data_IF_506267003087
#
_entry.id   IF_506267003087
#
_cell.length_a   1.000
_cell.length_b   1.000
_cell.length_c   1.000
_cell.angle_alpha   90.00
_cell.angle_beta   90.00
_cell.angle_gamma   90.00
#
_symmetry.space_group_name_H-M   'P 1'
#
loop_
_entity.id
_entity.type
_entity.pdbx_description
1 polymer ?
#
# COMPACT_ATOMS: atom_id res chain seq x y z
N UNK A 1 28.77 -5.42 55.06
CA UNK A 1 29.42 -4.11 54.87
C UNK A 1 28.61 -3.12 54.31
N UNK A 2 27.86 -2.08 54.56
CA UNK A 2 28.38 -1.12 55.35
C UNK A 2 28.38 0.33 54.82
N UNK A 3 27.55 1.46 54.53
CA UNK A 3 28.19 2.66 54.96
C UNK A 3 27.85 3.37 53.78
N UNK A 4 26.89 4.73 53.15
CA UNK A 4 26.50 5.20 54.27
C UNK A 4 26.05 6.64 53.31
N UNK A 5 24.85 7.51 53.48
CA UNK A 5 23.61 8.13 53.15
C UNK A 5 24.98 9.60 53.87
N UNK A 6 24.82 10.80 52.57
CA UNK A 6 24.64 11.61 52.99
C UNK A 6 23.91 12.83 52.13
N UNK A 7 22.80 13.42 53.13
CA UNK A 7 21.95 14.72 52.81
C UNK A 7 22.74 15.63 53.23
N UNK A 8 22.90 17.19 52.14
CA UNK A 8 23.24 18.26 52.75
C UNK A 8 22.20 18.86 52.07
N UNK A 9 21.23 19.67 52.84
CA UNK A 9 20.55 20.97 53.04
C UNK A 9 20.87 22.24 52.52
N UNK A 10 19.92 23.01 52.23
CA UNK A 10 20.43 24.53 51.63
C UNK A 10 19.21 25.29 51.10
N UNK A 11 18.87 25.82 51.85
CA UNK A 11 17.91 27.11 51.09
C UNK A 11 18.63 27.84 52.41
N UNK A 12 18.98 29.59 51.71
CA UNK A 12 17.98 30.57 51.60
C UNK A 12 18.30 31.90 50.40
N UNK A 13 17.31 32.73 50.17
CA UNK A 13 16.52 33.40 50.58
C UNK A 13 16.06 34.39 49.76
N UNK A 14 15.22 35.39 49.69
CA UNK A 14 14.58 36.47 49.11
C UNK A 14 15.02 37.56 48.85
N UNK A 15 14.47 38.28 48.07
CA UNK A 15 15.01 40.16 47.94
C UNK A 15 13.60 40.06 46.65
N UNK A 16 13.02 40.60 46.53
CA UNK A 16 12.60 41.91 46.92
C UNK A 16 11.68 42.58 45.49
N UNK A 17 10.90 42.88 45.69
CA UNK A 17 10.30 44.25 44.58
C UNK A 17 10.40 45.41 44.44
N UNK A 18 10.28 45.58 43.10
CA UNK A 18 10.25 47.25 43.10
C UNK A 18 9.02 46.91 41.96
N UNK A 19 8.32 48.25 41.91
CA UNK A 19 7.40 49.06 41.72
C UNK A 19 7.36 49.81 40.85
N UNK A 20 7.16 49.85 39.88
CA UNK A 20 6.62 51.39 38.68
C UNK A 20 5.83 51.19 37.98
N UNK A 21 4.66 51.95 37.16
CA UNK A 21 3.00 52.27 37.52
C UNK A 21 2.90 52.20 36.05
N UNK A 22 1.42 51.66 35.77
CA UNK A 22 0.62 52.05 34.98
C UNK A 22 0.99 52.65 33.88
N UNK A 23 0.18 51.41 32.51
CA UNK A 23 -0.50 51.40 31.38
C UNK A 23 -1.71 51.04 31.19
N UNK A 24 -2.13 51.79 30.61
CA UNK A 24 -3.70 51.42 30.42
C UNK A 24 -4.26 49.98 29.82
N UNK A 25 -5.10 49.12 30.66
CA UNK A 25 -6.30 48.06 29.78
C UNK A 25 -7.17 48.86 29.14
N UNK A 26 -7.19 49.33 28.20
CA UNK A 26 -8.25 49.69 27.24
C UNK A 26 -8.19 49.19 25.90
N UNK A 27 -7.41 48.05 24.97
CA UNK A 27 -7.15 48.11 23.89
C UNK A 27 -7.27 46.69 23.50
N UNK A 28 -6.82 45.92 24.19
CA UNK A 28 -6.25 44.04 23.97
C UNK A 28 -8.14 43.74 24.25
N UNK A 29 -8.96 44.57 25.30
CA UNK A 29 -10.45 44.02 25.54
C UNK A 29 -11.33 44.14 24.16
N UNK A 30 -11.03 44.65 23.02
CA UNK A 30 -11.90 44.81 22.16
C UNK A 30 -11.11 44.06 21.02
N UNK A 31 -10.31 43.22 20.65
CA UNK A 31 -9.78 42.90 19.77
C UNK A 31 -10.09 41.52 19.64
N UNK A 32 -9.93 40.72 21.24
CA UNK A 32 -10.67 39.27 21.78
C UNK A 32 -12.03 39.47 21.48
N UNK A 33 -13.27 40.06 21.69
CA UNK A 33 -14.48 40.22 21.58
C UNK A 33 -14.67 40.09 20.25
N UNK A 34 -14.03 40.53 19.21
CA UNK A 34 -14.69 41.20 17.84
C UNK A 34 -13.72 39.42 17.11
N UNK A 35 -13.12 39.15 17.75
CA UNK A 35 -12.54 37.32 17.06
C UNK A 35 -13.68 36.62 17.80
N UNK A 36 -13.93 36.71 18.46
CA UNK A 36 -14.43 35.66 19.03
C UNK A 36 -16.27 35.87 18.24
N UNK A 37 -16.72 37.38 18.07
CA UNK A 37 -18.24 37.32 17.30
C UNK A 37 -17.75 36.93 15.96
N UNK A 38 -16.44 37.24 15.35
CA UNK A 38 -16.49 36.83 14.24
C UNK A 38 -16.36 35.09 14.05
N UNK A 39 -15.95 34.34 14.29
CA UNK A 39 -16.07 32.91 14.98
C UNK A 39 -17.22 32.12 15.30
N UNK A 40 -18.12 32.73 16.53
CA UNK A 40 -19.76 33.06 16.44
C UNK A 40 -20.35 33.05 15.22
N UNK A 41 -20.25 34.22 14.09
CA UNK A 41 -20.53 34.01 12.93
C UNK A 41 -20.69 33.28 12.02
N UNK A 42 -19.73 32.53 12.04
CA UNK A 42 -19.07 32.06 10.98
C UNK A 42 -19.82 30.29 11.21
N UNK A 43 -19.87 30.19 12.66
CA UNK A 43 -20.62 28.99 13.37
C UNK A 43 -22.16 28.18 12.96
N UNK A 44 -22.83 29.47 12.31
CA UNK A 44 -24.67 29.30 12.56
C UNK A 44 -24.61 29.47 10.49
N UNK A 45 -24.07 29.17 10.01
CA UNK A 45 -24.78 29.21 9.02
C UNK A 45 -23.62 27.84 8.04
N UNK A 46 -23.18 26.72 8.86
CA UNK A 46 -22.85 25.85 8.45
C UNK A 46 -24.29 24.61 8.19
N UNK A 47 -25.46 25.11 7.42
CA UNK A 47 -26.32 24.12 7.13
C UNK A 47 -25.48 22.52 7.35
N UNK A 48 -26.12 21.71 8.57
CA UNK A 48 -25.36 20.43 8.45
C UNK A 48 -25.83 19.58 7.12
N UNK A 49 -24.59 19.41 6.63
CA UNK A 49 -25.30 18.00 5.41
C UNK A 49 -25.82 16.93 5.83
N UNK A 50 -26.91 16.96 4.86
CA UNK A 50 -27.76 15.82 5.12
C UNK A 50 -26.55 14.39 5.48
N UNK A 51 -26.79 13.52 6.55
CA UNK A 51 -26.50 12.22 7.25
C UNK A 51 -26.16 11.59 5.69
N UNK A 52 -25.03 11.60 5.39
CA UNK A 52 -24.44 10.91 3.84
C UNK A 52 -25.89 9.38 3.96
N UNK A 53 -26.06 9.23 2.81
CA UNK A 53 -26.92 7.93 2.48
C UNK A 53 -26.24 6.39 2.95
N UNK A 54 -26.27 5.77 3.69
CA UNK A 54 -26.14 5.04 4.16
C UNK A 54 -25.17 4.08 3.18
N UNK A 55 -24.07 4.18 2.96
CA UNK A 55 -23.19 3.66 2.05
C UNK A 55 -23.18 2.02 1.94
N UNK A 56 -24.10 1.63 0.88
CA UNK A 56 -24.49 0.56 0.18
C UNK A 56 -22.91 -0.20 0.02
N UNK A 57 -22.39 -0.90 0.42
CA UNK A 57 -21.43 -2.14 -0.01
C UNK A 57 -21.38 -2.67 -0.58
N UNK A 58 -22.67 -3.29 -0.97
CA UNK A 58 -23.29 -4.17 -2.09
C UNK A 58 -23.22 -3.68 -3.25
N UNK A 59 -23.12 -2.41 -3.80
CA UNK A 59 -22.97 -1.32 -4.72
C UNK A 59 -21.02 -1.82 -5.28
N UNK A 60 -20.62 -2.58 -4.20
CA UNK A 60 -19.32 -2.42 -4.91
C UNK A 60 -18.71 -3.55 -5.06
N UNK A 61 -19.68 -4.81 -4.64
CA UNK A 61 -19.21 -6.45 -4.85
C UNK A 61 -18.38 -6.40 -6.36
N UNK A 62 -17.10 -7.29 -6.10
CA UNK A 62 -16.53 -8.15 -7.27
C UNK A 62 -17.08 -9.06 -6.96
N UNK A 63 -17.61 -10.09 -8.60
CA UNK A 63 -17.62 -11.24 -8.21
C UNK A 63 -16.55 -12.03 -8.84
N UNK A 64 -16.08 -13.00 -9.31
CA UNK A 64 -15.31 -14.05 -9.94
C UNK A 64 -15.92 -15.55 -9.54
N UNK A 65 -15.86 -16.34 -11.24
CA UNK A 65 -16.16 -17.89 -11.09
C UNK A 65 -15.50 -18.58 -11.36
N UNK A 66 -14.91 -19.77 -11.00
CA UNK A 66 -13.68 -20.51 -11.16
C UNK A 66 -14.58 -22.20 -11.01
N UNK A 67 -14.87 -22.45 -12.25
CA UNK A 67 -15.53 -24.01 -12.40
C UNK A 67 -17.11 -23.97 -12.18
N UNK A 68 -17.73 -24.58 -10.98
CA UNK A 68 -18.92 -24.36 -10.32
C UNK A 68 -18.81 -23.51 -8.98
N UNK A 69 -18.11 -23.17 -8.74
CA UNK A 69 -17.90 -22.15 -7.47
C UNK A 69 -17.59 -20.78 -8.41
N UNK A 70 -18.85 -20.00 -7.36
CA UNK A 70 -19.11 -18.49 -7.72
C UNK A 70 -18.32 -17.66 -6.19
N UNK A 71 -17.52 -16.86 -6.56
CA UNK A 71 -17.44 -15.81 -5.28
C UNK A 71 -17.75 -14.53 -5.04
N UNK A 72 -18.11 -13.53 -4.36
CA UNK A 72 -18.51 -12.50 -4.35
C UNK A 72 -17.91 -12.00 -2.91
N UNK A 73 -17.31 -10.47 -3.20
CA UNK A 73 -16.89 -10.04 -1.86
C UNK A 73 -17.03 -8.31 -1.93
N UNK A 74 -17.16 -7.60 -0.95
CA UNK A 74 -16.75 -6.46 -0.82
C UNK A 74 -16.32 -6.21 0.34
N UNK A 75 -15.39 -5.08 0.56
CA UNK A 75 -14.79 -4.59 1.93
C UNK A 75 -15.63 -3.19 2.65
N UNK A 76 -15.98 -3.55 4.14
CA UNK A 76 -16.28 -2.07 4.16
C UNK A 76 -15.60 -1.35 4.89
N UNK A 77 -16.21 -0.20 4.80
CA UNK A 77 -15.67 1.86 5.40
C UNK A 77 -15.83 1.48 6.69
N UNK A 78 -14.95 1.95 7.47
CA UNK A 78 -15.03 2.34 8.33
C UNK A 78 -17.01 2.75 9.19
N UNK A 79 -17.50 3.40 8.53
CA UNK A 79 -18.65 4.12 8.40
C UNK A 79 -19.85 2.87 8.22
N UNK A 80 -19.56 2.28 6.76
CA UNK A 80 -20.30 0.58 7.32
C UNK A 80 -19.94 0.05 8.34
N UNK A 81 -18.77 -0.38 8.36
CA UNK A 81 -18.73 -1.31 9.43
C UNK A 81 -19.46 -0.54 10.61
N UNK A 82 -19.71 0.51 11.26
CA UNK A 82 -20.66 0.80 12.12
C UNK A 82 -22.05 0.48 11.88
N UNK A 83 -22.87 0.66 10.91
CA UNK A 83 -23.98 0.79 10.27
C UNK A 83 -24.46 -1.25 10.18
N UNK A 84 -23.40 -1.80 9.74
CA UNK A 84 -23.57 -3.37 9.71
C UNK A 84 -23.10 -3.98 11.24
N UNK A 85 -22.16 -3.32 12.16
CA UNK A 85 -22.37 -3.84 13.85
C UNK A 85 -22.77 -3.29 14.68
N UNK A 86 -22.90 -1.88 14.42
CA UNK A 86 -23.38 -1.01 15.53
C UNK A 86 -22.25 -0.16 16.65
N UNK A 87 -20.84 -0.81 16.39
CA UNK A 87 -20.25 -0.53 16.95
C UNK A 87 -18.86 0.23 15.90
N UNK A 88 -18.10 1.18 16.34
CA UNK A 88 -17.09 1.40 15.39
C UNK A 88 -15.52 0.78 15.45
N UNK A 89 -15.82 -0.68 14.62
CA UNK A 89 -14.47 -1.43 14.40
C UNK A 89 -13.06 -0.94 13.72
N UNK A 90 -13.22 -0.06 13.08
CA UNK A 90 -12.01 0.63 12.90
C UNK A 90 -11.42 1.13 13.68
N UNK A 91 -11.73 1.50 15.01
CA UNK A 91 -11.05 1.99 16.18
C UNK A 91 -10.26 0.82 16.82
N UNK A 92 -10.06 -0.07 16.75
CA UNK A 92 -9.47 -1.47 17.01
C UNK A 92 -8.82 -1.99 15.72
N UNK A 93 -8.78 -1.66 14.63
CA UNK A 93 -7.76 -1.64 13.24
C UNK A 93 -8.88 -3.21 13.01
N UNK A 94 -10.34 -3.12 12.76
CA UNK A 94 -10.71 -4.26 12.65
C UNK A 94 -11.52 -3.60 11.15
N UNK A 95 -11.56 -4.42 10.12
CA UNK A 95 -12.16 -4.19 8.95
C UNK A 95 -12.86 -5.54 8.29
N UNK A 96 -14.19 -5.33 8.54
CA UNK A 96 -15.01 -6.59 7.63
C UNK A 96 -15.03 -6.56 6.35
N UNK A 97 -14.93 -8.06 5.39
CA UNK A 97 -15.21 -8.34 4.53
C UNK A 97 -15.94 -9.11 4.49
N UNK A 98 -17.12 -8.83 3.21
CA UNK A 98 -18.07 -9.05 2.99
C UNK A 98 -17.87 -10.35 2.06
N UNK A 99 -18.17 -11.74 2.18
CA UNK A 99 -17.75 -13.04 1.51
C UNK A 99 -19.19 -13.60 1.18
N UNK A 100 -19.82 -14.29 -0.09
CA UNK A 100 -20.61 -15.19 -0.28
C UNK A 100 -20.14 -15.86 -1.26
N UNK A 101 -19.87 -17.16 -1.41
CA UNK A 101 -19.70 -18.30 -1.97
C UNK A 101 -21.21 -19.30 -2.17
N UNK A 102 -21.37 -19.16 -3.46
CA UNK A 102 -22.12 -20.10 -4.38
C UNK A 102 -21.16 -21.20 -4.85
N UNK A 103 -22.10 -22.28 -4.39
CA UNK A 103 -20.98 -23.92 -4.70
C UNK A 103 -22.15 -24.82 -5.26
N UNK A 104 -21.82 -24.55 -6.88
CA UNK A 104 -22.76 -25.52 -8.00
C UNK A 104 -21.71 -26.94 -7.84
N UNK A 105 -20.60 -27.36 -7.25
CA UNK A 105 -19.95 -28.57 -7.37
C UNK A 105 -20.78 -29.48 -6.36
N UNK A 106 -20.42 -31.08 -6.51
CA UNK A 106 -20.59 -31.76 -5.61
C UNK A 106 -19.72 -32.07 -4.56
N UNK A 107 -18.74 -31.25 -4.15
CA UNK A 107 -18.22 -31.51 -2.90
C UNK A 107 -18.55 -29.56 -1.98
N UNK A 108 -18.32 -29.85 -0.49
CA UNK A 108 -18.67 -28.93 0.12
C UNK A 108 -17.22 -28.53 0.30
N UNK A 109 -17.41 -27.00 0.70
CA UNK A 109 -15.94 -25.88 0.27
C UNK A 109 -15.98 -25.75 1.47
N UNK A 110 -14.58 -25.67 1.99
CA UNK A 110 -14.43 -24.80 3.42
C UNK A 110 -13.39 -23.53 3.29
N UNK A 111 -13.75 -22.19 3.67
CA UNK A 111 -12.97 -21.01 3.36
C UNK A 111 -12.14 -21.26 4.29
N UNK A 112 -10.56 -20.78 4.20
CA UNK A 112 -9.65 -20.81 4.57
C UNK A 112 -9.30 -19.01 5.01
N UNK A 113 -10.52 -18.32 6.38
CA UNK A 113 -10.08 -17.51 6.77
C UNK A 113 -8.26 -16.65 6.61
N UNK A 114 -7.68 -17.10 7.37
CA UNK A 114 -6.33 -16.94 6.77
C UNK A 114 -5.74 -17.08 6.06
N UNK A 115 -6.63 -17.07 4.89
CA UNK A 115 -5.80 -16.67 3.62
C UNK A 115 -6.39 -14.97 3.18
N UNK A 116 -7.28 -14.62 3.80
CA UNK A 116 -7.83 -13.33 3.81
C UNK A 116 -7.10 -12.24 4.48
N UNK A 117 -6.53 -13.00 5.79
CA UNK A 117 -5.76 -12.06 7.09
C UNK A 117 -5.25 -13.25 7.74
N UNK A 118 -3.80 -13.48 8.17
CA UNK A 118 -2.72 -14.65 8.80
C UNK A 118 -3.53 -13.66 9.94
N UNK A 119 -3.86 -13.02 10.48
CA UNK A 119 -3.85 -12.15 11.76
C UNK A 119 -5.65 -12.05 11.75
N UNK A 120 -6.38 -12.49 11.39
CA UNK A 120 -7.96 -12.20 11.22
C UNK A 120 -8.62 -12.24 12.90
N UNK A 121 -9.55 -12.10 13.08
CA UNK A 121 -9.95 -11.74 14.34
C UNK A 121 -11.27 -13.12 14.26
N UNK A 122 -11.28 -13.87 15.10
CA UNK A 122 -12.67 -14.46 15.14
C UNK A 122 -13.60 -13.45 16.19
N UNK A 123 -15.38 -14.12 15.48
CA UNK A 123 -15.78 -13.27 15.73
C UNK A 123 -16.35 -13.18 17.05
N UNK A 124 -16.13 -14.13 17.90
CA UNK A 124 -15.72 -14.07 19.64
C UNK A 124 -14.76 -12.79 20.06
N UNK A 125 -13.70 -12.64 19.55
CA UNK A 125 -12.64 -11.92 19.88
C UNK A 125 -13.04 -10.64 19.57
N UNK A 126 -12.91 -10.61 18.45
CA UNK A 126 -13.36 -9.23 18.08
C UNK A 126 -15.02 -8.23 18.93
N UNK A 127 -15.69 -9.06 19.23
CA UNK A 127 -17.07 -8.69 20.42
C UNK A 127 -16.17 -8.26 20.97
N UNK A 128 -15.61 -9.09 21.90
CA UNK A 128 -14.43 -9.27 23.05
C UNK A 128 -13.85 -7.67 23.26
N UNK A 129 -13.33 -7.58 22.24
CA UNK A 129 -12.66 -6.15 22.09
C UNK A 129 -13.18 -5.06 21.85
N UNK A 130 -14.52 -4.72 21.78
CA UNK A 130 -15.18 -3.96 21.39
C UNK A 130 -16.07 -3.91 22.75
N UNK A 131 -16.65 -5.38 23.05
CA UNK A 131 -17.39 -5.40 24.64
C UNK A 131 -16.83 -4.64 25.32
N UNK A 132 -15.45 -4.03 26.10
CA UNK A 132 -14.63 -3.83 26.96
C UNK A 132 -15.15 -2.16 26.95
N UNK A 133 -15.92 -1.67 26.06
CA UNK A 133 -15.77 0.12 25.64
C UNK A 133 -17.77 0.11 25.76
N UNK A 134 -18.22 -1.06 25.85
CA UNK A 134 -19.65 -1.15 26.26
C UNK A 134 -20.54 -1.07 27.18
N UNK A 135 -21.43 -0.59 27.15
CA UNK A 135 -22.32 -0.92 28.91
C UNK A 135 -22.69 -2.51 28.71
N UNK A 136 -22.47 -3.31 30.20
CA UNK A 136 -22.69 -4.67 30.44
C UNK A 136 -23.83 -5.51 29.92
N UNK A 137 -24.73 -4.16 29.60
CA UNK A 137 -26.25 -4.71 29.44
C UNK A 137 -26.14 -5.27 27.48
N UNK A 138 -25.30 -4.35 27.18
CA UNK A 138 -25.48 -4.64 25.72
C UNK A 138 -24.49 -5.71 25.31
N UNK A 139 -23.27 -6.57 26.10
CA UNK A 139 -22.51 -7.50 25.88
C UNK A 139 -23.16 -8.47 25.12
N UNK A 140 -23.97 -9.08 25.76
CA UNK A 140 -24.41 -10.07 25.27
C UNK A 140 -25.03 -10.35 23.78
N UNK A 141 -25.90 -8.82 23.60
CA UNK A 141 -26.21 -8.63 22.12
C UNK A 141 -25.25 -8.66 21.06
N UNK A 142 -24.14 -7.67 21.69
CA UNK A 142 -23.11 -7.64 20.79
C UNK A 142 -22.49 -8.73 19.96
N UNK A 143 -22.34 -9.89 20.83
CA UNK A 143 -21.32 -11.11 21.07
C UNK A 143 -22.11 -11.88 20.03
N UNK A 144 -23.58 -11.71 20.41
CA UNK A 144 -25.05 -12.74 19.35
C UNK A 144 -24.85 -11.86 17.84
N UNK A 145 -24.65 -10.52 17.55
CA UNK A 145 -24.46 -10.04 16.24
C UNK A 145 -23.25 -10.55 15.79
N UNK A 146 -22.03 -10.21 16.23
CA UNK A 146 -21.04 -10.64 15.55
C UNK A 146 -20.67 -12.05 15.26
N UNK A 147 -21.51 -13.21 15.62
CA UNK A 147 -21.73 -14.81 15.39
C UNK A 147 -22.44 -14.63 14.44
N UNK A 148 -23.87 -13.97 14.34
CA UNK A 148 -24.63 -13.66 13.44
C UNK A 148 -24.29 -13.60 11.86
N UNK A 149 -23.55 -12.32 11.85
CA UNK A 149 -23.36 -12.25 10.57
C UNK A 149 -21.59 -12.52 10.53
N UNK A 150 -20.86 -13.19 11.30
CA UNK A 150 -19.45 -14.16 10.63
C UNK A 150 -20.33 -15.33 9.41
N UNK A 151 -19.25 -15.24 8.48
CA UNK A 151 -18.90 -16.15 7.63
C UNK A 151 -18.98 -18.02 8.25
N UNK A 152 -19.69 -18.55 7.49
CA UNK A 152 -19.81 -19.98 8.64
C UNK A 152 -19.50 -21.09 7.39
N UNK A 153 -18.42 -22.03 8.16
CA UNK A 153 -17.96 -23.35 6.66
C UNK A 153 -18.85 -24.59 7.41
N UNK A 154 -18.90 -24.91 6.68
CA UNK A 154 -18.37 -25.06 5.21
C UNK A 154 -19.75 -24.63 4.18
N UNK A 155 -19.33 -24.84 3.06
CA UNK A 155 -20.32 -24.64 2.26
C UNK A 155 -20.88 -25.82 1.39
N UNK A 156 -21.89 -25.82 1.64
CA UNK A 156 -22.26 -27.29 1.03
C UNK A 156 -22.20 -27.75 -0.33
N UNK A 157 -22.55 -28.97 -1.19
CA UNK A 157 -22.91 -28.85 -2.25
C UNK A 157 -24.30 -28.44 -2.80
N UNK A 158 -24.78 -27.80 -3.70
CA UNK A 158 -25.74 -26.85 -4.21
C UNK A 158 -26.13 -25.21 -3.43
N UNK A 159 -25.08 -25.37 -2.69
CA UNK A 159 -25.70 -23.90 -1.43
C UNK A 159 -25.10 -22.38 -1.74
N UNK A 160 -25.36 -21.64 -1.35
CA UNK A 160 -24.90 -20.25 -1.17
C UNK A 160 -25.08 -20.00 0.14
N UNK A 161 -23.62 -19.61 0.56
CA UNK A 161 -23.28 -19.09 2.15
C UNK A 161 -22.63 -17.73 1.92
N UNK A 162 -23.26 -17.01 3.06
CA UNK A 162 -22.56 -15.39 3.23
C UNK A 162 -22.36 -14.93 4.30
N UNK A 163 -21.29 -14.14 4.92
CA UNK A 163 -21.01 -13.63 5.84
C UNK A 163 -19.89 -12.94 6.10
N UNK A 164 -19.43 -12.05 7.04
CA UNK A 164 -18.21 -11.77 7.13
C UNK A 164 -17.05 -12.18 8.25
N UNK A 165 -15.91 -11.61 7.14
CA UNK A 165 -14.56 -12.04 7.88
C UNK A 165 -14.14 -11.26 8.39
N UNK A 166 -13.83 -10.81 9.73
CA UNK A 166 -13.12 -9.44 10.45
C UNK A 166 -11.19 -9.23 9.99
N UNK A 167 -10.66 -9.13 9.44
CA UNK A 167 -9.63 -8.69 9.01
C UNK A 167 -9.21 -6.54 9.48
N UNK A 168 -7.42 -7.26 9.78
CA UNK A 168 -7.01 -5.72 9.94
C UNK A 168 -7.33 -5.10 8.87
N UNK A 169 -7.17 -3.72 9.22
CA UNK A 169 -7.47 -2.45 8.68
C UNK A 169 -6.37 -2.28 7.70
N UNK A 170 -6.98 -1.99 6.48
CA UNK A 170 -6.22 -1.71 5.03
C UNK A 170 -6.73 -0.39 4.73
N UNK A 171 -5.96 0.31 4.47
CA UNK A 171 -6.56 2.06 3.76
C UNK A 171 -6.06 1.75 2.21
N UNK A 172 -6.99 2.30 0.96
CA UNK A 172 -7.06 2.30 -0.51
C UNK A 172 -7.53 1.33 -1.26
N UNK A 173 -6.76 0.28 -0.93
CA UNK A 173 -7.00 -1.11 -1.05
C UNK A 173 -6.73 -2.58 -0.31
N UNK A 174 -7.70 -3.75 -0.56
CA UNK A 174 -7.31 -4.80 -0.22
C UNK A 174 -7.38 -5.49 -1.11
N UNK A 175 -6.40 -6.61 -0.85
CA UNK A 175 -6.20 -7.83 -1.44
C UNK A 175 -7.54 -8.78 -0.59
N UNK A 176 -8.31 -8.90 -0.98
CA UNK A 176 -9.40 -10.07 -0.61
C UNK A 176 -8.86 -11.71 -1.20
N UNK A 177 -7.93 -12.35 -0.63
CA UNK A 177 -7.62 -13.57 -0.74
C UNK A 177 -9.04 -15.14 -0.45
N UNK A 178 -9.42 -15.38 -1.50
CA UNK A 178 -10.54 -16.23 -0.91
C UNK A 178 -10.00 -18.13 -1.21
N UNK A 179 -9.73 -18.09 -0.61
CA UNK A 179 -9.09 -19.83 -0.49
C UNK A 179 -10.28 -20.96 -0.40
N UNK A 180 -10.60 -21.37 -0.76
CA UNK A 180 -11.86 -22.93 -0.46
C UNK A 180 -11.36 -24.09 -0.96
N UNK A 181 -11.35 -24.96 0.68
CA UNK A 181 -10.56 -26.15 -0.22
C UNK A 181 -11.82 -27.22 0.42
N UNK A 182 -11.41 -28.69 -0.50
CA UNK A 182 -11.77 -29.56 -0.01
C UNK A 182 -11.21 -30.68 -0.36
N UNK A 183 -11.38 -31.83 -0.34
CA UNK A 183 -10.41 -33.42 -0.47
C UNK A 183 -9.60 -33.51 -1.83
N UNK A 184 -8.34 -33.04 -2.16
CA UNK A 184 -7.58 -33.15 -3.15
C UNK A 184 -7.39 -31.96 -4.14
N UNK A 185 -8.62 -30.73 -3.79
CA UNK A 185 -8.78 -29.53 -4.47
C UNK A 185 -8.83 -28.54 -3.62
N UNK A 186 -8.33 -27.31 -4.47
CA UNK A 186 -8.54 -26.32 -4.04
C UNK A 186 -8.96 -24.87 -5.00
N UNK A 187 -9.47 -23.95 -4.77
CA UNK A 187 -9.60 -22.80 -5.32
C UNK A 187 -9.27 -21.58 -4.97
N UNK A 188 -8.92 -20.43 -5.28
CA UNK A 188 -8.25 -19.23 -5.22
C UNK A 188 -8.78 -18.56 -6.09
N UNK A 189 -9.04 -17.30 -5.13
CA UNK A 189 -9.83 -16.07 -6.16
C UNK A 189 -9.15 -15.22 -5.35
N UNK A 190 -8.09 -14.11 -6.16
CA UNK A 190 -7.82 -12.73 -5.76
C UNK A 190 -8.16 -11.84 -6.61
N UNK A 191 -8.77 -10.89 -5.35
CA UNK A 191 -9.64 -10.01 -5.91
C UNK A 191 -9.36 -8.68 -4.96
N UNK A 192 -8.88 -7.74 -6.09
CA UNK A 192 -8.56 -6.18 -5.50
C UNK A 192 -9.86 -5.46 -4.76
N UNK A 193 -9.89 -5.33 -4.00
CA UNK A 193 -11.07 -4.41 -3.62
C UNK A 193 -10.93 -2.98 -3.02
N UNK A 194 -11.46 -1.96 -3.21
CA UNK A 194 -10.89 -0.64 -2.86
C UNK A 194 -12.08 -0.25 -1.76
N UNK A 195 -10.97 0.29 -0.96
CA UNK A 195 -11.66 0.93 0.22
C UNK A 195 -12.44 2.36 -0.14
N UNK A 196 -13.40 2.53 0.50
CA UNK A 196 -13.50 3.59 0.38
C UNK A 196 -13.24 4.87 1.30
N UNK A 197 -13.01 6.29 0.75
CA UNK A 197 -12.73 7.34 1.57
C UNK A 197 -10.95 7.36 1.41
N UNK A 198 -10.19 6.53 0.86
CA UNK A 198 -8.66 6.58 0.26
C UNK A 198 -8.24 7.14 -1.08
N UNK A 199 -7.69 8.00 -0.99
CA UNK A 199 -7.33 8.90 -2.57
C UNK A 199 -6.12 7.95 -2.76
N UNK A 200 -6.16 7.10 -3.45
CA UNK A 200 -5.03 6.57 -3.95
C UNK A 200 -4.58 7.09 -4.66
N UNK A 201 -2.75 6.85 -5.17
CA UNK A 201 -2.40 7.90 -6.41
C UNK A 201 -1.90 6.74 -7.22
N UNK A 202 -3.26 6.26 -8.06
CA UNK A 202 -3.02 5.98 -9.36
C UNK A 202 -4.28 5.76 -9.76
N UNK A 203 -3.51 6.12 -11.30
CA UNK A 203 -4.27 5.97 -12.48
C UNK A 203 -5.20 4.69 -13.20
N UNK A 204 -5.11 3.79 -11.92
CA UNK A 204 -5.31 2.29 -12.62
C UNK A 204 -6.95 2.46 -13.33
N UNK A 205 -7.73 2.88 -12.52
CA UNK A 205 -9.03 3.31 -12.77
C UNK A 205 -8.98 3.67 -14.34
N UNK A 206 -8.53 4.97 -14.23
CA UNK A 206 -8.19 5.46 -16.18
C UNK A 206 -7.47 4.37 -16.52
N UNK A 207 -6.21 3.99 -16.37
CA UNK A 207 -5.66 3.53 -17.24
C UNK A 207 -6.14 1.59 -17.86
N UNK A 208 -6.99 1.61 -16.96
CA UNK A 208 -7.45 0.21 -17.17
C UNK A 208 -9.33 0.84 -17.84
N UNK A 209 -9.89 1.35 -17.66
CA UNK A 209 -11.29 2.35 -18.24
C UNK A 209 -11.16 3.01 -19.58
N UNK A 210 -9.62 3.48 -19.81
CA UNK A 210 -9.00 3.48 -21.05
C UNK A 210 -8.11 2.87 -21.61
N UNK A 211 -8.12 2.44 -22.67
CA UNK A 211 -7.09 1.39 -23.61
C UNK A 211 -6.12 2.75 -24.41
N UNK A 212 -5.06 2.65 -22.59
CA UNK A 212 -4.08 3.48 -22.91
C UNK A 212 -3.12 3.27 -24.31
N UNK A 213 -3.38 2.22 -24.61
CA UNK A 213 -2.66 2.10 -26.14
C UNK A 213 -3.76 1.39 -26.92
N UNK A 214 -4.09 2.02 -28.38
CA UNK A 214 -4.58 1.57 -29.60
C UNK A 214 -4.46 -0.24 -29.33
N UNK A 215 -5.67 -1.12 -30.09
CA UNK A 215 -4.67 -1.79 -29.98
C UNK A 215 -3.99 -2.03 -30.85
N UNK A 216 -3.70 -1.37 -32.07
CA UNK A 216 -3.03 -1.84 -33.08
C UNK A 216 -1.26 -1.60 -32.50
N UNK A 217 -1.53 -1.08 -31.20
CA UNK A 217 -0.06 -0.58 -30.86
C UNK A 217 0.70 -1.60 -29.75
N UNK A 218 -0.06 -2.38 -29.22
CA UNK A 218 0.09 -3.60 -28.46
C UNK A 218 0.34 -4.40 -29.19
N UNK A 219 1.71 -4.79 -28.79
CA UNK A 219 2.20 -6.03 -29.19
C UNK A 219 2.57 -7.06 -28.56
N UNK A 220 2.81 -8.25 -28.64
CA UNK A 220 2.67 -9.43 -27.79
C UNK A 220 3.66 -10.46 -28.45
N UNK A 221 4.34 -10.48 -27.65
CA UNK A 221 5.57 -11.73 -27.51
C UNK A 221 5.22 -12.56 -26.96
N UNK A 222 5.50 -13.91 -27.81
CA UNK A 222 5.65 -15.39 -27.62
C UNK A 222 6.59 -16.21 -27.55
N UNK A 223 7.75 -15.07 -28.19
CA UNK A 223 9.20 -15.74 -28.17
C UNK A 223 10.00 -14.66 -27.62
N UNK A 224 10.80 -15.56 -26.29
CA UNK A 224 11.42 -15.16 -25.32
C UNK A 224 12.52 -13.92 -25.76
N UNK A 225 13.41 -14.87 -26.81
CA UNK A 225 14.36 -13.73 -27.50
C UNK A 225 13.75 -12.85 -28.39
N UNK A 226 12.48 -12.37 -28.50
CA UNK A 226 12.05 -11.27 -29.53
C UNK A 226 11.15 -10.75 -28.06
N UNK A 227 10.82 -11.18 -27.03
CA UNK A 227 10.93 -10.49 -25.58
C UNK A 227 11.74 -9.57 -25.01
N UNK A 228 13.40 -10.10 -25.13
CA UNK A 228 14.28 -9.72 -24.42
C UNK A 228 14.74 -8.91 -25.21
N UNK A 229 14.97 -8.92 -26.61
CA UNK A 229 15.30 -7.51 -27.54
C UNK A 229 14.88 -6.20 -27.12
N UNK A 230 13.21 -6.56 -27.30
CA UNK A 230 12.36 -5.18 -27.08
C UNK A 230 12.67 -5.20 -25.65
N UNK A 231 12.81 -5.73 -24.34
CA UNK A 231 12.91 -5.22 -23.44
C UNK A 231 14.75 -4.22 -23.01
N UNK A 232 15.89 -4.43 -24.09
CA UNK A 232 16.65 -4.39 -23.65
C UNK A 232 16.96 -2.54 -24.87
N UNK A 233 15.53 -2.46 -25.87
CA UNK A 233 15.46 -1.55 -26.70
C UNK A 233 14.46 -0.52 -25.67
N UNK A 234 14.23 -0.83 -24.22
CA UNK A 234 13.59 0.24 -23.16
C UNK A 234 14.32 1.35 -22.75
N UNK A 235 14.08 2.57 -22.34
CA UNK A 235 14.88 3.82 -22.46
C UNK A 235 15.82 3.35 -20.82
N UNK A 236 17.03 3.76 -20.73
CA UNK A 236 17.27 3.41 -19.41
C UNK A 236 16.99 3.82 -18.44
N UNK A 237 16.05 5.43 -17.92
CA UNK A 237 16.06 5.48 -16.88
C UNK A 237 14.66 6.12 -17.00
N UNK A 238 13.86 6.70 -15.94
CA UNK A 238 12.65 7.61 -16.06
C UNK A 238 13.31 9.26 -16.22
N UNK A 239 12.69 10.06 -16.35
CA UNK A 239 12.83 11.38 -16.65
C UNK A 239 11.91 12.33 -15.74
N UNK A 240 12.50 13.85 -15.84
CA UNK A 240 11.37 14.99 -15.36
C UNK A 240 10.18 14.72 -16.42
N UNK A 241 9.27 15.95 -15.91
CA UNK A 241 8.23 15.78 -16.91
C UNK A 241 8.35 16.39 -18.12
N UNK A 242 9.32 17.07 -18.21
CA UNK A 242 9.68 17.40 -20.20
C UNK A 242 10.82 16.61 -20.60
N UNK A 243 10.93 15.47 -20.27
CA UNK A 243 12.01 14.62 -20.75
C UNK A 243 13.37 15.45 -20.95
N UNK A 244 13.60 16.21 -20.47
CA UNK A 244 15.16 17.19 -20.67
C UNK A 244 16.07 16.45 -20.07
N UNK A 245 15.92 15.41 -18.63
CA UNK A 245 16.27 14.85 -17.82
C UNK A 245 16.53 13.57 -17.09
N UNK A 246 17.60 12.80 -17.36
CA UNK A 246 16.80 11.58 -16.39
C UNK A 246 17.37 11.18 -15.20
N UNK A 247 16.26 10.16 -14.78
CA UNK A 247 16.57 10.24 -13.48
C UNK A 247 17.05 8.55 -12.70
N UNK A 248 16.10 7.98 -11.87
CA UNK A 248 16.40 6.78 -11.69
C UNK A 248 15.99 5.78 -12.63
N UNK A 249 17.09 4.38 -12.47
CA UNK A 249 16.98 3.39 -13.70
C UNK A 249 15.97 2.51 -13.54
N UNK A 250 15.45 2.48 -14.76
CA UNK A 250 14.17 1.58 -14.71
C UNK A 250 15.02 0.53 -15.13
N UNK A 251 14.68 -0.44 -13.75
CA UNK A 251 15.67 -1.27 -13.08
C UNK A 251 14.41 -2.69 -12.93
N UNK A 252 13.35 -2.65 -13.54
CA UNK A 252 12.33 -3.49 -13.46
C UNK A 252 11.34 -3.76 -14.51
N UNK A 253 11.35 -4.77 -14.45
CA UNK A 253 9.73 -5.10 -15.21
C UNK A 253 8.70 -6.01 -14.84
N UNK A 254 7.62 -6.12 -15.34
CA UNK A 254 6.72 -7.24 -14.46
C UNK A 254 5.93 -7.26 -15.54
N UNK A 255 5.75 -8.86 -15.19
CA UNK A 255 4.94 -9.04 -16.82
C UNK A 255 3.85 -10.11 -15.88
N UNK A 256 1.89 -9.64 -15.83
CA UNK A 256 1.41 -9.62 -15.28
C UNK A 256 0.14 -8.81 -15.15
N UNK A 257 -1.07 -8.86 -14.94
CA UNK A 257 -1.94 -8.28 -14.67
C UNK A 257 -2.29 -7.48 -13.72
N UNK A 258 -3.44 -6.91 -13.03
CA UNK A 258 -4.11 -6.69 -11.68
C UNK A 258 -4.31 -8.26 -10.44
N UNK A 259 -4.43 -9.21 -11.80
CA UNK A 259 -5.17 -10.11 -10.97
C UNK A 259 -3.94 -11.51 -10.73
N UNK A 260 -2.93 -11.40 -11.69
CA UNK A 260 -1.59 -11.86 -11.48
C UNK A 260 -0.47 -11.62 -10.27
N UNK A 261 -0.09 -10.17 -10.77
CA UNK A 261 0.96 -9.59 -9.83
C UNK A 261 1.12 -8.57 -8.83
N UNK A 262 -0.37 -8.40 -8.86
CA UNK A 262 -0.76 -6.86 -7.83
C UNK A 262 -0.83 -7.91 -6.08
N UNK A 263 -1.23 -9.46 -6.29
CA UNK A 263 -1.83 -9.99 -5.11
C UNK A 263 -0.30 -10.68 -4.21
N UNK A 264 0.40 -11.12 -4.72
CA UNK A 264 1.82 -11.42 -4.82
C UNK A 264 2.75 -9.76 -4.28
N UNK A 265 2.82 -8.58 -4.36
CA UNK A 265 3.10 -7.28 -3.81
C UNK A 265 2.19 -7.14 -2.42
N UNK A 266 0.55 -7.58 -3.05
CA UNK A 266 0.06 -7.00 -1.38
C UNK A 266 0.26 -7.98 -0.30
N UNK A 267 0.37 -8.85 -0.29
CA UNK A 267 0.57 -10.38 0.10
C UNK A 267 1.76 -10.24 1.10
N UNK A 268 2.56 -9.88 -0.05
CA UNK A 268 4.29 -9.45 0.69
C UNK A 268 4.27 -8.02 1.60
N UNK A 269 3.28 -7.14 1.83
CA UNK A 269 3.11 -5.65 2.70
C UNK A 269 3.28 -4.56 2.06
N UNK A 270 3.35 -4.61 0.55
CA UNK A 270 3.39 -3.54 -0.43
C UNK A 270 1.83 -3.11 -0.65
N UNK A 271 2.24 -1.67 -0.23
CA UNK A 271 1.03 -0.72 -0.04
C UNK A 271 1.14 0.40 -0.77
N UNK A 272 -0.20 0.64 -1.92
CA UNK A 272 -0.79 1.94 -2.53
C UNK A 272 -0.02 3.01 -1.97
N UNK A 273 0.22 3.97 -2.53
CA UNK A 273 0.75 5.48 -2.34
C UNK A 273 -0.48 5.88 -2.55
N UNK A 274 -0.49 7.11 -1.40
CA UNK A 274 -1.42 8.30 -1.43
C UNK A 274 -1.61 9.27 -2.38
N UNK A 275 -2.37 10.26 -2.77
CA UNK A 275 -2.54 11.34 -4.12
C UNK A 275 -1.74 11.92 -2.94
N UNK A 276 -1.15 13.32 -3.78
CA UNK A 276 -0.54 14.72 -3.37
C UNK A 276 -1.69 15.34 -2.47
N UNK A 277 -2.15 15.51 -1.88
CA UNK A 277 -2.96 16.69 -1.11
C UNK A 277 -2.76 17.25 -0.03
N UNK A 278 -3.55 18.68 1.00
CA UNK A 278 -3.01 18.86 1.94
C UNK A 278 -2.88 17.99 3.21
N UNK A 279 -4.00 17.18 3.32
CA UNK A 279 -3.97 16.56 4.15
C UNK A 279 -2.87 15.07 4.20
N UNK A 280 -2.90 14.24 3.33
CA UNK A 280 -1.61 13.16 2.74
C UNK A 280 0.24 13.97 3.49
N UNK A 281 -0.10 15.42 3.24
CA UNK A 281 1.15 16.05 3.00
C UNK A 281 1.65 16.23 4.61
N UNK A 282 0.27 16.77 5.28
CA UNK A 282 0.42 17.24 6.87
C UNK A 282 0.23 15.36 7.41
N UNK A 283 0.04 14.59 6.95
CA UNK A 283 0.17 13.31 7.32
C UNK A 283 1.54 12.84 7.49
N UNK A 284 1.92 12.66 6.09
CA UNK A 284 3.72 12.87 6.02
C UNK A 284 4.59 13.61 6.65
N UNK A 285 4.11 14.93 7.08
CA UNK A 285 5.21 16.06 8.22
C UNK A 285 4.69 15.77 9.48
N UNK A 286 3.87 15.12 10.24
CA UNK A 286 3.46 15.08 11.24
C UNK A 286 4.38 13.76 11.71
N UNK A 287 3.95 12.54 10.63
CA UNK A 287 4.91 11.20 10.74
C UNK A 287 5.89 11.19 11.26
N UNK A 288 6.80 11.85 9.99
CA UNK A 288 7.84 12.37 10.23
C UNK A 288 8.45 12.62 11.38
N UNK A 289 7.83 13.78 11.98
CA UNK A 289 8.25 14.58 13.24
C UNK A 289 7.74 13.61 14.86
N UNK A 290 6.99 12.78 14.28
CA UNK A 290 6.64 11.37 15.06
C UNK A 290 7.55 10.43 14.85
N UNK A 291 8.32 9.86 13.88
CA UNK A 291 9.39 8.97 13.97
C UNK A 291 8.08 7.84 13.80
N UNK A 292 7.11 8.23 13.13
CA UNK A 292 5.80 7.13 12.98
C UNK A 292 5.71 6.46 11.64
N UNK A 293 5.36 5.11 11.70
CA UNK A 293 4.75 4.42 10.35
C UNK A 293 4.11 5.36 9.50
N UNK A 294 4.33 5.58 8.19
CA UNK A 294 3.30 6.31 7.07
C UNK A 294 3.14 5.25 5.76
N UNK A 295 2.38 3.79 6.25
CA UNK A 295 2.85 2.93 4.78
C UNK A 295 2.11 3.62 3.40
N UNK A 296 1.23 4.72 3.25
CA UNK A 296 0.49 5.33 2.21
C UNK A 296 1.23 6.57 1.87
N UNK A 297 2.61 6.73 2.77
CA UNK A 297 3.03 8.25 2.21
C UNK A 297 3.27 8.81 0.90
N UNK A 298 3.04 9.68 0.12
CA UNK A 298 2.94 10.09 -1.10
C UNK A 298 4.09 10.23 -1.51
N UNK A 299 4.54 9.86 -3.33
CA UNK A 299 6.12 9.92 -3.71
C UNK A 299 5.98 10.72 -5.17
N UNK A 300 7.14 11.17 -5.52
CA UNK A 300 7.53 12.00 -6.37
C UNK A 300 6.97 11.17 -7.65
N UNK A 301 6.55 12.53 -8.67
CA UNK A 301 5.98 11.64 -10.00
C UNK A 301 7.47 11.91 -10.39
N UNK A 302 7.48 10.86 -11.22
CA UNK A 302 8.54 10.21 -12.27
C UNK A 302 7.64 9.95 -13.78
N UNK A 303 8.57 10.42 -14.77
CA UNK A 303 7.77 10.29 -16.16
C UNK A 303 8.62 8.92 -16.72
N UNK A 304 7.71 8.34 -17.48
CA UNK A 304 7.80 7.30 -18.95
C UNK A 304 6.76 7.54 -19.84
N UNK A 305 7.30 6.97 -21.15
CA UNK A 305 6.12 6.98 -21.89
C UNK A 305 5.78 8.42 -22.02
N UNK A 306 5.96 9.66 -21.48
CA UNK A 306 5.16 11.01 -21.95
C UNK A 306 4.36 11.12 -20.52
N UNK A 307 4.38 10.14 -19.84
CA UNK A 307 3.38 10.91 -18.84
C UNK A 307 3.79 9.82 -17.13
N UNK A 308 3.19 10.61 -16.24
CA UNK A 308 3.79 9.93 -15.11
C UNK A 308 3.13 8.71 -14.64
N UNK A 309 3.86 8.36 -13.45
CA UNK A 309 3.94 6.49 -13.26
C UNK A 309 1.70 6.59 -12.88
N UNK A 310 1.89 5.01 -13.72
CA UNK A 310 0.51 4.67 -13.91
C UNK A 310 0.13 3.95 -12.56
N UNK A 311 1.15 3.66 -11.75
CA UNK A 311 0.92 3.06 -10.58
C UNK A 311 2.19 3.20 -9.33
N UNK A 312 2.29 3.31 -7.92
CA UNK A 312 2.87 3.34 -6.91
C UNK A 312 3.00 2.75 -6.11
N UNK A 313 4.22 1.83 -5.93
CA UNK A 313 3.36 1.00 -4.22
C UNK A 313 4.96 1.70 -3.32
N UNK A 314 4.59 1.10 -1.82
CA UNK A 314 6.03 1.39 -1.06
C UNK A 314 5.94 0.29 0.11
N UNK A 315 6.96 -0.26 0.61
CA UNK A 315 6.75 -1.35 1.52
C UNK A 315 7.88 -0.60 2.89
N UNK A 316 7.18 -0.36 3.38
CA UNK A 316 7.78 0.25 4.87
C UNK A 316 8.50 -0.49 5.69
N UNK A 317 9.42 0.02 6.40
CA UNK A 317 9.96 -0.83 7.79
C UNK A 317 9.35 -0.12 9.09
N UNK A 318 10.06 -0.05 9.76
CA UNK A 318 9.62 0.86 11.24
C UNK A 318 9.13 2.40 11.37
N UNK A 319 9.31 3.20 10.29
CA UNK A 319 9.66 4.39 9.88
C UNK A 319 9.60 4.75 8.54
N UNK A 320 9.23 6.01 8.40
CA UNK A 320 8.89 6.85 7.22
C UNK A 320 10.13 6.96 6.20
N UNK A 321 11.53 6.98 7.19
CA UNK A 321 12.58 7.19 5.68
C UNK A 321 13.64 5.52 5.83
N UNK A 322 12.78 4.30 6.37
CA UNK A 322 13.66 3.22 5.22
C UNK A 322 12.07 2.98 4.80
N UNK A 323 12.11 2.93 3.31
CA UNK A 323 11.19 2.23 2.16
C UNK A 323 11.42 2.20 1.50
N UNK A 324 11.11 0.98 1.47
CA UNK A 324 11.49 0.84 -0.89
C UNK A 324 10.05 1.77 -1.66
N UNK A 325 10.55 2.36 -2.58
CA UNK A 325 9.55 2.78 -3.64
C UNK A 325 9.65 1.88 -4.91
N UNK A 326 8.82 1.65 -5.53
CA UNK A 326 8.02 1.18 -6.42
C UNK A 326 7.08 2.18 -7.70
N UNK A 327 7.62 1.76 -8.66
CA UNK A 327 6.91 2.59 -9.58
C UNK A 327 6.57 2.10 -11.06
N UNK A 328 5.62 1.61 -11.59
CA UNK A 328 5.07 1.13 -12.76
C UNK A 328 4.83 1.91 -14.18
N UNK A 329 4.84 1.65 -14.67
CA UNK A 329 4.32 1.99 -16.05
C UNK A 329 3.68 0.92 -16.69
N UNK A 330 2.68 0.90 -17.39
CA UNK A 330 2.07 0.36 -17.83
C UNK A 330 2.77 0.14 -19.35
N UNK A 331 3.33 -0.62 -20.40
CA UNK A 331 4.01 -0.68 -21.36
C UNK A 331 2.88 -0.72 -22.63
N UNK A 332 3.01 -0.76 -23.79
CA UNK A 332 2.39 -1.17 -25.41
C UNK A 332 2.89 -2.67 -25.34
N UNK A 333 3.25 -3.30 -24.43
CA UNK A 333 4.10 -4.89 -24.63
C UNK A 333 3.50 -5.76 -23.69
N UNK A 334 3.09 -7.21 -24.37
CA UNK A 334 2.50 -8.41 -23.42
C UNK A 334 3.34 -9.45 -23.84
N UNK A 335 3.49 -10.40 -22.75
CA UNK A 335 4.32 -11.53 -23.49
C UNK A 335 3.31 -12.91 -22.64
N UNK A 336 3.28 -13.86 -23.85
CA UNK A 336 1.99 -14.82 -23.47
C UNK A 336 0.71 -14.15 -23.61
N UNK A 337 0.14 -13.37 -23.57
CA UNK A 337 -1.09 -12.42 -23.35
C UNK A 337 -1.33 -11.45 -22.28
N UNK A 338 -0.06 -11.32 -21.12
CA UNK A 338 0.14 -10.74 -20.15
C UNK A 338 0.77 -9.73 -20.53
N UNK A 339 0.43 -8.89 -19.16
CA UNK A 339 0.35 -7.09 -19.43
C UNK A 339 2.34 -6.92 -18.92
N UNK A 340 2.69 -6.02 -19.89
CA UNK A 340 4.12 -5.57 -19.18
C UNK A 340 4.22 -4.59 -18.42
N UNK A 341 5.03 -4.52 -17.47
CA UNK A 341 4.87 -3.21 -16.94
C UNK A 341 6.35 -2.53 -16.93
N UNK A 342 6.88 -1.68 -17.19
CA UNK A 342 8.36 -1.40 -16.78
C UNK A 342 8.59 -0.30 -15.64
N UNK A 343 9.29 -0.85 -14.54
CA UNK A 343 9.40 -0.50 -13.29
C UNK A 343 10.91 0.20 -13.02
N UNK A 344 10.49 0.90 -11.81
CA UNK A 344 12.12 1.82 -11.08
C UNK A 344 11.77 1.48 -9.68
N UNK A 345 12.46 0.87 -9.38
CA UNK A 345 12.91 0.24 -7.65
C UNK A 345 13.87 1.19 -7.09
N UNK A 346 13.77 1.94 -5.77
CA UNK A 346 14.95 2.18 -5.14
C UNK A 346 14.25 2.08 -3.28
N UNK A 347 15.33 2.10 -2.44
CA UNK A 347 15.33 2.00 -1.48
C UNK A 347 15.46 3.74 -0.82
N UNK A 348 15.07 3.94 0.48
CA UNK A 348 15.22 5.14 1.07
C UNK A 348 15.86 5.02 2.37
N UNK A 349 17.28 5.38 2.12
CA UNK A 349 17.65 5.25 3.83
C UNK A 349 18.14 6.09 4.82
N UNK A 350 17.56 7.43 5.00
CA UNK A 350 17.37 8.41 5.14
C UNK A 350 16.58 9.36 4.55
N UNK A 351 16.98 10.83 5.28
CA UNK A 351 16.41 11.71 4.78
C UNK A 351 17.81 13.34 4.81
N UNK A 352 17.90 14.26 3.44
CA UNK A 352 18.76 15.09 3.86
C UNK A 352 17.85 16.19 3.28
N UNK A 353 18.29 17.64 3.71
CA UNK A 353 18.05 18.57 3.30
C UNK A 353 18.99 19.10 1.34
N UNK A 354 17.77 19.61 0.82
CA UNK A 354 18.29 19.83 -0.51
C UNK A 354 16.86 20.97 -1.11
N UNK A 355 17.56 21.62 -2.15
CA UNK A 355 16.92 23.40 -2.61
C UNK A 355 16.15 22.58 -3.74
N UNK A 356 16.01 21.08 -4.20
CA UNK A 356 15.32 20.52 -5.62
C UNK A 356 14.10 20.07 -4.69
N UNK A 357 13.88 20.44 -3.88
CA UNK A 357 12.40 19.83 -3.20
C UNK A 357 11.41 21.00 -2.60
N UNK A 358 10.26 21.58 -2.74
CA UNK A 358 9.42 22.50 -1.82
C UNK A 358 9.66 22.47 -0.48
N UNK A 359 9.73 21.53 -0.31
CA UNK A 359 9.50 20.90 1.81
C UNK A 359 11.28 21.09 2.19
N UNK A 360 12.10 21.78 0.76
CA UNK A 360 14.06 21.68 1.44
C UNK A 360 14.25 20.33 1.95
N UNK A 361 13.44 19.22 2.05
CA UNK A 361 13.66 18.07 2.07
C UNK A 361 13.53 16.66 1.44
N UNK A 362 14.39 16.26 1.16
CA UNK A 362 14.28 14.89 0.23
C UNK A 362 14.51 13.45 1.03
N UNK A 363 14.25 12.24 0.41
CA UNK A 363 14.57 11.14 1.33
C UNK A 363 16.27 10.92 0.85
N UNK A 364 16.91 10.28 1.04
CA UNK A 364 18.57 9.80 0.54
C UNK A 364 17.94 8.52 0.15
N UNK A 365 18.31 8.17 -1.08
CA UNK A 365 18.09 6.73 -1.82
C UNK A 365 19.47 6.10 -1.61
N UNK A 366 19.44 4.66 -0.97
CA UNK A 366 20.83 3.66 -1.17
C UNK A 366 20.90 3.93 -2.86
N UNK A 367 22.35 4.18 -2.79
CA UNK A 367 23.09 4.30 -3.99
C UNK A 367 23.04 3.00 -5.07
N UNK A 368 23.15 1.63 -3.90
CA UNK A 368 22.89 0.24 -4.35
C UNK A 368 21.94 0.27 -5.07
N UNK A 369 21.38 0.15 -6.37
CA UNK A 369 19.97 0.41 -6.45
C UNK A 369 19.15 -1.08 -6.85
N UNK A 370 20.89 -1.79 -7.25
CA UNK A 370 20.56 -3.33 -7.55
C UNK A 370 20.06 -4.33 -6.47
N UNK A 371 20.43 -3.76 -5.32
CA UNK A 371 20.05 -4.13 -3.73
C UNK A 371 18.82 -4.18 -3.79
N UNK A 372 17.81 -3.24 -3.81
CA UNK A 372 16.43 -2.79 -4.06
C UNK A 372 16.32 -3.90 -4.76
N UNK A 373 16.65 -3.98 -6.13
CA UNK A 373 16.03 -4.76 -7.10
C UNK A 373 16.11 -6.34 -6.71
N UNK A 374 17.25 -6.63 -6.57
CA UNK A 374 17.58 -7.82 -5.56
C UNK A 374 16.79 -8.20 -4.51
N UNK A 375 16.68 -7.35 -3.46
CA UNK A 375 15.28 -7.69 -2.75
C UNK A 375 14.20 -7.57 -2.83
N UNK A 376 13.56 -6.89 -3.78
CA UNK A 376 12.12 -6.89 -5.03
C UNK A 376 12.17 -8.71 -5.04
N UNK A 377 13.23 -9.25 -5.76
CA UNK A 377 12.81 -10.44 -6.62
C UNK A 377 12.86 -11.51 -5.54
N UNK A 378 13.67 -11.50 -4.33
CA UNK A 378 13.48 -12.33 -3.29
C UNK A 378 12.22 -12.59 -2.54
N UNK A 379 11.62 -11.43 -2.49
CA UNK A 379 10.56 -11.28 -1.42
C UNK A 379 8.91 -11.66 -2.52
N UNK A 380 9.61 -11.31 -3.58
CA UNK A 380 8.16 -11.82 -4.73
C UNK A 380 8.40 -13.55 -4.97
N UNK A 381 9.62 -13.71 -4.61
CA UNK A 381 9.45 -15.40 -4.98
C UNK A 381 8.60 -15.64 -3.94
N UNK A 382 8.68 -15.57 -2.72
CA UNK A 382 8.16 -16.01 -1.41
C UNK A 382 6.55 -15.25 -1.14
N UNK A 383 5.89 -14.71 -2.40
CA UNK A 383 4.85 -14.15 -2.89
C UNK A 383 3.64 -15.60 -2.72
N UNK A 384 4.31 -16.36 -3.79
CA UNK A 384 3.67 -17.58 -3.89
C UNK A 384 2.80 -17.25 -5.66
N UNK A 385 3.44 -16.51 -6.06
CA UNK A 385 2.94 -15.68 -7.58
C UNK A 385 3.87 -15.74 -8.71
N UNK A 386 5.00 -15.76 -7.89
CA UNK A 386 6.43 -15.32 -8.67
C UNK A 386 6.45 -16.99 -9.79
N UNK A 387 6.40 -16.74 -10.82
CA UNK A 387 6.97 -18.09 -12.15
C UNK A 387 7.84 -18.24 -12.71
N UNK A 388 8.52 -17.00 -13.00
CA UNK A 388 9.35 -16.84 -13.62
C UNK A 388 10.11 -15.62 -13.35
N UNK A 389 11.60 -15.88 -13.25
CA UNK A 389 12.49 -14.62 -13.29
C UNK A 389 13.88 -14.57 -14.22
N UNK A 390 14.50 -13.41 -14.43
CA UNK A 390 15.42 -13.07 -15.02
C UNK A 390 15.87 -11.54 -14.86
N UNK A 391 17.44 -11.54 -15.71
CA UNK A 391 17.79 -10.20 -16.42
C UNK A 391 17.93 -10.01 -17.32
N UNK A 392 18.11 -8.92 -17.69
CA UNK A 392 18.13 -8.41 -19.09
C UNK A 392 18.99 -7.13 -19.04
N UNK A 393 19.93 -6.98 -20.38
CA UNK A 393 20.63 -5.54 -20.51
C UNK A 393 19.15 -4.56 -20.57
N UNK A 394 19.89 -2.92 -20.91
CA UNK A 394 19.43 -1.77 -21.27
C UNK A 394 19.06 -0.69 -20.63
N UNK A 395 19.60 -1.04 -18.62
CA UNK A 395 19.82 0.57 -18.15
C UNK A 395 21.22 0.89 -18.47
N UNK A 396 22.25 0.21 -18.99
CA UNK A 396 23.76 0.33 -18.90
C UNK A 396 23.81 0.69 -17.58
N UNK A 397 25.90 0.00 -17.22
CA UNK A 397 26.25 0.38 -16.14
C UNK A 397 26.62 1.02 -15.79
N UNK A 398 26.79 1.59 -14.55
CA UNK A 398 27.31 2.61 -13.78
C UNK A 398 27.95 2.31 -12.39
N UNK A 399 29.16 2.17 -12.61
CA UNK A 399 30.29 1.76 -11.55
C UNK A 399 30.39 2.41 -10.52
N UNK A 400 30.66 1.82 -9.34
CA UNK A 400 30.96 3.17 -8.03
C UNK A 400 31.77 4.37 -8.14
N UNK A 401 33.19 4.10 -9.12
CA UNK A 401 34.07 4.84 -9.55
C UNK A 401 33.18 5.90 -10.12
N UNK A 402 32.71 5.69 -10.89
CA UNK A 402 31.37 6.86 -11.91
C UNK A 402 30.05 6.69 -11.99
N UNK A 403 29.27 6.95 -10.73
CA UNK A 403 28.28 6.84 -10.19
C UNK A 403 27.38 8.29 -10.90
N UNK A 404 26.50 7.39 -11.80
CA UNK A 404 24.68 8.31 -12.12
C UNK A 404 24.50 8.88 -10.57
N UNK A 405 23.77 10.05 -11.43
CA UNK A 405 22.99 10.92 -10.69
C UNK A 405 21.52 10.98 -10.73
N UNK A 406 20.33 10.93 -10.04
CA UNK A 406 18.90 10.99 -9.77
C UNK A 406 18.70 12.29 -10.46
N UNK A 407 17.38 12.44 -10.42
CA UNK A 407 16.50 13.83 -10.22
C UNK A 407 16.96 15.14 -9.22
N UNK A 408 17.34 13.99 -8.72
CA UNK A 408 17.48 14.90 -6.76
C UNK A 408 18.79 14.91 -6.59
N UNK A 409 20.21 14.53 -7.72
CA UNK A 409 21.15 14.26 -7.75
C UNK A 409 21.92 13.36 -6.04
N UNK A 410 21.30 12.49 -6.11
CA UNK A 410 21.28 11.57 -5.52
C UNK A 410 22.41 10.33 -6.35
N UNK A 411 23.46 10.32 -6.00
CA UNK A 411 24.23 9.06 -6.65
C UNK A 411 23.85 7.68 -6.42
N UNK A 412 23.96 6.93 -7.88
CA UNK A 412 23.61 5.84 -7.85
C UNK A 412 24.64 5.50 -8.60
N UNK A 413 25.17 3.90 -8.29
CA UNK A 413 25.61 2.42 -8.89
C UNK A 413 24.73 1.53 -9.37
N UNK A 414 25.25 0.61 -10.57
CA UNK A 414 23.87 -0.45 -11.15
C UNK A 414 24.99 -1.27 -12.01
N UNK A 415 24.78 -2.37 -11.84
CA UNK A 415 25.01 -3.17 -12.99
C UNK A 415 24.68 -3.44 -14.24
N UNK A 416 23.86 -2.40 -14.50
CA UNK A 416 22.88 -1.87 -15.84
C UNK A 416 21.95 -3.32 -16.32
N UNK A 417 21.46 -4.14 -15.44
CA UNK A 417 20.37 -5.15 -15.77
C UNK A 417 19.17 -4.50 -15.25
N UNK A 418 18.16 -5.08 -15.59
CA UNK A 418 16.33 -5.12 -15.34
C UNK A 418 16.19 -6.38 -14.92
N UNK A 419 15.75 -6.40 -13.30
CA UNK A 419 14.64 -7.44 -12.93
C UNK A 419 13.53 -7.43 -13.86
N UNK A 420 13.26 -8.63 -14.66
CA UNK A 420 12.29 -9.51 -15.13
C UNK A 420 11.19 -10.55 -13.81
N UNK A 421 10.24 -10.40 -13.66
CA UNK A 421 9.78 -10.98 -12.83
C UNK A 421 7.93 -11.05 -13.52
N UNK A 422 7.87 -12.59 -13.73
CA UNK A 422 6.94 -12.78 -14.55
C UNK A 422 5.78 -13.26 -13.30
N UNK A 423 4.48 -13.10 -13.01
CA UNK A 423 3.56 -14.01 -12.55
C UNK A 423 2.59 -14.42 -12.87
N UNK A 424 1.90 -15.32 -12.08
CA UNK A 424 0.84 -16.04 -12.09
C UNK A 424 0.00 -16.06 -11.10
N UNK A 425 -1.40 -16.14 -11.76
CA UNK A 425 -2.54 -16.35 -10.93
C UNK A 425 -2.71 -17.37 -9.71
N UNK A 426 -2.22 -18.39 -10.30
CA UNK A 426 -1.78 -19.69 -8.95
C UNK A 426 -0.60 -19.86 -8.79
N UNK A 427 -1.13 -20.05 -7.77
CA UNK A 427 0.16 -20.67 -6.42
C UNK A 427 1.49 -21.02 -7.28
N UNK A 428 2.78 -20.43 -6.99
CA UNK A 428 3.63 -21.37 -7.71
C UNK A 428 4.62 -21.98 -6.65
N UNK A 429 4.69 -22.72 -6.11
CA UNK A 429 5.95 -22.95 -5.12
C UNK A 429 7.25 -22.69 -5.16
N UNK A 430 8.23 -22.62 -4.25
CA UNK A 430 10.22 -21.92 -4.69
C UNK A 430 10.66 -22.81 -5.31
N UNK A 431 10.22 -24.25 -5.37
CA UNK A 431 11.03 -25.08 -6.33
C UNK A 431 10.39 -24.84 -7.57
N UNK A 432 8.96 -24.46 -7.83
CA UNK A 432 8.67 -24.08 -9.40
C UNK A 432 9.32 -22.96 -10.19
N UNK A 433 9.79 -22.47 -9.40
CA UNK A 433 10.13 -20.74 -10.33
C UNK A 433 10.83 -21.17 -11.35
N UNK A 434 10.74 -20.76 -12.57
CA UNK A 434 11.60 -21.08 -13.70
C UNK A 434 12.52 -19.58 -13.67
N UNK A 435 13.47 -19.67 -14.48
CA UNK A 435 14.52 -18.70 -15.01
C UNK A 435 14.93 -18.51 -16.36
N UNK A 436 14.71 -17.24 -16.87
CA UNK A 436 15.49 -16.74 -17.92
C UNK A 436 16.69 -17.08 -18.15
N UNK A 437 17.48 -17.78 -18.59
CA UNK A 437 19.06 -17.64 -18.66
C UNK A 437 19.44 -17.03 -19.70
N UNK A 438 19.22 -15.87 -19.55
CA UNK A 438 19.37 -14.29 -20.22
C UNK A 438 20.90 -13.68 -19.48
N UNK A 439 20.51 -12.81 -18.18
CA UNK A 439 22.11 -12.20 -17.70
C UNK A 439 22.00 -13.30 -16.43
N UNK A 440 23.31 -13.11 -16.02
CA UNK A 440 23.30 -12.87 -14.38
C UNK A 440 23.65 -11.98 -13.75
N UNK A 441 23.33 -11.34 -12.59
CA UNK A 441 23.62 -10.00 -11.90
C UNK A 441 24.80 -10.40 -11.17
N UNK A 442 25.64 -9.44 -10.99
CA UNK A 442 26.81 -9.20 -10.49
C UNK A 442 26.51 -9.50 -8.85
N UNK A 443 27.45 -10.16 -8.18
CA UNK A 443 27.25 -10.58 -6.97
C UNK A 443 27.60 -9.24 -6.19
N UNK A 444 27.52 -8.59 -5.08
CA UNK A 444 28.23 -7.27 -4.62
C UNK A 444 29.19 -7.80 -3.97
N UNK A 445 30.57 -9.16 -4.32
CA UNK A 445 31.49 -9.17 -4.02
C UNK A 445 32.20 -8.73 -5.54
N UNK A 446 31.40 -8.77 -6.40
CA UNK A 446 32.98 -8.72 -7.46
C UNK A 446 32.11 -7.25 -8.49
N UNK A 447 31.52 -6.58 -7.57
CA UNK A 447 31.05 -5.35 -7.81
C UNK A 447 32.77 -4.29 -7.60
N UNK A 448 32.98 -3.48 -9.16
CA UNK A 448 34.38 -3.04 -8.86
C UNK A 448 34.08 -1.26 -8.38
#
# INVERSE_FOLDING_TARGET
>A
MSRRAKRVTGLPSRCALRDSPLGRPGVLMGIAAAAGALVAALASCAATPPPPAAPDYKSRVVTRTDGGVRVATAVLSADESVTVYGVPLASRSIQPVWIEVENRENSAYYLLSPGLDPNFFPASEASELLAADAPSAQRGELGRRFRELAFRNPVPPGATRSGFVLTNLDEGFKLVQIDLVTSGRARTFSIFALVPGFRSDYGVSEVFRREIYPPGRVVNYTDDAAFRAALEALPCCVTNEDGSQNGDPLNLVVVGGLDDAFPAFARRGWRPTEQKWSGSIMKMVTSALAGERYPYAPVSDLYLFGRAQDFALQKARDNIHQRNHLRLWLSPMRHHGKQVWVGQISRDIGSRLTIHSPTFTTHKIDPDVDEARSALAQDMAYSQNLAKIGYVKGVGAAPRSAPRGNLTTDPYYTDGLRGVLVFDRQPTSLAAVEFFLWEAPRGTADRP
#
